data_IF_557175684246
#
_entry.id   IF_557175684246
#
_cell.length_a   1.000
_cell.length_b   1.000
_cell.length_c   1.000
_cell.angle_alpha   90.00
_cell.angle_beta   90.00
_cell.angle_gamma   90.00
#
_symmetry.space_group_name_H-M   'P 1'
#
loop_
_entity.id
_entity.type
_entity.pdbx_description
1 polymer ?
#
# COMPACT_ATOMS: atom_id res chain seq x y z
N UNK A 1 -16.17 8.04 5.49
CA UNK A 1 -14.74 8.73 5.22
C UNK A 1 -14.18 8.62 3.60
N UNK A 2 -14.48 6.91 3.04
CA UNK A 2 -13.79 6.99 1.34
C UNK A 2 -15.21 6.38 0.75
N UNK A 3 -15.18 7.04 -0.33
CA UNK A 3 -16.27 6.56 -1.19
C UNK A 3 -15.61 4.80 -1.89
N UNK A 4 -16.76 4.49 -2.08
CA UNK A 4 -16.37 2.53 -2.42
C UNK A 4 -15.94 2.49 -3.87
N UNK A 5 -16.40 3.19 -4.44
CA UNK A 5 -15.81 2.98 -6.14
C UNK A 5 -14.62 3.32 -6.49
N UNK A 6 -13.89 4.82 -5.62
CA UNK A 6 -12.81 5.20 -5.55
C UNK A 6 -11.73 4.13 -4.97
N UNK A 7 -11.89 3.31 -3.64
CA UNK A 7 -11.53 2.49 -2.68
C UNK A 7 -10.94 1.59 -4.10
N UNK A 8 -11.60 0.81 -4.73
CA UNK A 8 -12.07 -0.37 -5.96
C UNK A 8 -10.90 -0.10 -6.38
N UNK A 9 -10.84 1.75 -7.32
CA UNK A 9 -9.90 1.89 -8.27
C UNK A 9 -8.99 1.84 -7.56
N UNK A 10 -8.69 2.61 -6.42
CA UNK A 10 -7.09 2.28 -5.77
C UNK A 10 -6.47 0.97 -5.76
N UNK A 11 -7.32 -0.28 -5.42
CA UNK A 11 -6.92 -1.22 -5.03
C UNK A 11 -6.30 -1.80 -6.96
N UNK A 12 -7.71 -1.60 -7.57
CA UNK A 12 -7.44 -2.44 -8.90
C UNK A 12 -5.61 -1.20 -9.35
N UNK A 13 -5.51 0.17 -9.58
CA UNK A 13 -4.44 1.02 -9.42
C UNK A 13 -3.16 0.25 -9.22
N UNK A 14 -3.32 -0.33 -7.62
CA UNK A 14 -1.85 -0.62 -7.30
C UNK A 14 -1.74 -2.08 -7.59
N UNK A 15 -2.97 -3.23 -7.73
CA UNK A 15 -2.84 -4.06 -8.15
C UNK A 15 -1.73 -4.14 -9.92
N UNK A 16 -1.97 -2.95 -10.42
CA UNK A 16 -1.63 -2.47 -11.72
C UNK A 16 -0.17 -2.36 -11.77
N UNK A 17 -0.09 -1.31 -10.81
CA UNK A 17 1.59 -0.71 -10.47
C UNK A 17 2.36 -1.64 -10.15
N UNK A 18 2.34 -2.26 -9.39
CA UNK A 18 2.79 -3.65 -8.22
C UNK A 18 3.15 -4.20 -10.13
N UNK A 19 2.38 -4.79 -10.75
CA UNK A 19 2.65 -6.33 -11.97
C UNK A 19 3.89 -5.57 -13.02
N UNK A 20 3.25 -4.04 -13.20
CA UNK A 20 3.77 -3.46 -14.56
C UNK A 20 5.04 -2.71 -13.81
N UNK A 21 4.56 -1.65 -13.31
CA UNK A 21 5.55 -0.43 -13.37
C UNK A 21 7.08 -1.57 -12.15
N UNK A 22 6.37 -1.59 -11.18
CA UNK A 22 7.75 -2.03 -9.65
C UNK A 22 8.09 -3.45 -10.27
N UNK A 23 7.79 -4.15 -10.99
CA UNK A 23 8.42 -5.21 -11.85
C UNK A 23 9.34 -4.72 -12.80
N UNK A 24 9.15 -4.10 -13.45
CA UNK A 24 10.26 -3.29 -14.74
C UNK A 24 10.97 -2.23 -13.17
N UNK A 25 10.90 -2.04 -12.06
CA UNK A 25 11.82 -0.83 -11.78
C UNK A 25 12.80 -1.72 -10.78
N UNK A 26 12.25 -3.48 -10.70
CA UNK A 26 13.17 -3.80 -9.94
C UNK A 26 14.18 -4.58 -10.67
N UNK A 27 13.55 -5.11 -12.00
CA UNK A 27 14.75 -5.24 -12.97
C UNK A 27 16.25 -4.66 -13.45
N UNK A 28 15.60 -3.15 -12.99
CA UNK A 28 16.83 -2.16 -13.30
C UNK A 28 17.50 -2.14 -12.07
N UNK A 29 16.99 -1.83 -11.14
CA UNK A 29 17.63 -1.77 -9.41
C UNK A 29 16.52 -2.53 -8.85
N UNK A 30 17.39 -3.79 -8.20
CA UNK A 30 17.09 -4.27 -7.10
C UNK A 30 16.48 -3.76 -5.72
N UNK A 31 15.40 -3.93 -5.15
CA UNK A 31 15.23 -3.42 -3.63
C UNK A 31 16.08 -4.30 -2.86
N UNK A 32 16.78 -3.44 -2.00
CA UNK A 32 16.84 -4.72 -0.50
C UNK A 32 15.60 -5.07 0.05
N UNK A 33 15.17 -6.15 -0.61
CA UNK A 33 14.53 -7.40 -0.12
C UNK A 33 13.29 -6.54 1.25
N UNK A 34 13.06 -7.48 2.02
CA UNK A 34 12.04 -7.72 3.40
C UNK A 34 12.23 -5.88 3.89
N UNK A 35 11.47 -4.76 4.19
CA UNK A 35 11.75 -4.31 4.71
C UNK A 35 11.44 -4.37 6.28
N UNK A 36 12.15 -4.16 7.59
CA UNK A 36 11.32 -4.57 8.98
C UNK A 36 11.68 -2.97 9.69
N UNK A 37 10.72 -3.05 10.50
CA UNK A 37 11.04 -1.89 11.82
C UNK A 37 11.68 -2.50 12.92
N UNK A 38 12.15 -1.55 13.78
CA UNK A 38 13.00 -1.96 14.65
C UNK A 38 12.59 -3.13 15.74
N UNK A 39 11.25 -3.04 15.14
CA UNK A 39 10.72 -4.39 15.96
C UNK A 39 9.93 -5.57 15.37
N UNK A 40 10.74 -5.60 14.18
CA UNK A 40 10.36 -6.80 13.27
C UNK A 40 9.05 -6.87 12.37
N UNK A 41 8.70 -5.68 12.37
CA UNK A 41 7.22 -5.61 11.68
C UNK A 41 7.41 -5.67 10.05
N UNK A 42 6.86 -6.41 9.38
CA UNK A 42 7.05 -5.81 7.78
C UNK A 42 6.48 -4.47 7.71
N UNK A 43 7.11 -4.15 6.55
CA UNK A 43 6.79 -2.66 6.07
C UNK A 43 6.61 -2.72 4.80
N UNK A 44 5.10 -2.67 4.14
CA UNK A 44 4.59 -2.44 2.91
C UNK A 44 5.32 -1.21 1.92
N UNK A 45 5.55 -1.81 0.59
CA UNK A 45 6.30 -0.98 -0.13
C UNK A 45 5.52 0.08 -0.85
N UNK A 46 3.82 0.57 -0.62
CA UNK A 46 2.77 1.50 -0.74
C UNK A 46 2.12 1.18 0.00
N UNK A 47 1.71 2.06 1.18
CA UNK A 47 0.08 2.65 1.49
C UNK A 47 -0.35 3.38 0.56
N UNK A 48 -2.27 3.11 0.69
CA UNK A 48 -3.09 4.02 0.16
C UNK A 48 -4.20 4.15 0.83
N UNK A 49 -5.05 4.63 0.63
CA UNK A 49 -6.56 5.32 1.69
C UNK A 49 -7.40 3.83 1.53
N UNK A 50 -6.79 2.85 0.87
CA UNK A 50 -7.65 1.44 0.75
C UNK A 50 -6.97 0.77 1.88
N UNK A 51 -5.34 0.92 2.88
CA UNK A 51 -5.04 0.58 3.73
C UNK A 51 -4.94 0.74 5.17
N UNK A 52 -6.45 2.17 5.00
CA UNK A 52 -7.15 2.60 6.14
C UNK A 52 -8.65 3.17 5.67
N UNK A 53 -8.91 1.71 4.98
CA UNK A 53 -10.18 2.34 4.67
C UNK A 53 -11.45 1.89 5.75
N UNK A 54 -11.18 0.88 6.96
CA UNK A 54 -11.63 0.42 7.72
C UNK A 54 -11.56 1.44 9.34
N UNK A 55 -10.77 2.34 9.01
CA UNK A 55 -10.20 3.26 10.16
C UNK A 55 -11.47 4.20 10.17
N UNK A 56 -11.84 4.20 11.31
CA UNK A 56 -12.66 5.17 11.69
C UNK A 56 -12.39 6.36 12.51
N UNK A 57 -11.86 7.64 12.10
CA UNK A 57 -10.58 8.54 12.35
C UNK A 57 -11.51 9.20 14.01
N UNK A 58 -12.66 9.28 13.86
CA UNK A 58 -13.35 10.02 15.12
C UNK A 58 -13.49 8.96 16.12
N UNK A 59 -13.97 7.65 15.96
CA UNK A 59 -13.70 6.66 17.08
C UNK A 59 -12.53 5.85 17.39
N UNK A 60 -11.88 5.99 16.88
CA UNK A 60 -10.50 5.38 16.95
C UNK A 60 -9.12 5.85 17.29
N UNK A 61 -9.15 7.08 16.91
CA UNK A 61 -8.29 8.25 17.53
C UNK A 61 -8.80 9.57 18.19
N UNK A 62 -10.27 9.85 18.68
CA UNK A 62 -10.28 10.48 19.47
C UNK A 62 -10.67 12.07 18.97
#
# INVERSE_FOLDING_TARGET
MFDKEKLEGILRGKERWEKETVVKSLERLPEKGMFLTSSDIPVNRLYTPADVASLDYFRDLG
#
